data_IF_613077232967
#
_entry.id   IF_613077232967
#
_cell.length_a   1.000
_cell.length_b   1.000
_cell.length_c   1.000
_cell.angle_alpha   90.00
_cell.angle_beta   90.00
_cell.angle_gamma   90.00
#
_symmetry.space_group_name_H-M   'P 1'
#
loop_
_entity.id
_entity.type
_entity.pdbx_description
1 polymer ?
#
# COMPACT_ATOMS: atom_id res chain seq x y z
N UNK A 1 23.12 7.88 -8.36
CA UNK A 1 21.88 8.74 -8.90
C UNK A 1 20.76 8.01 -7.39
N UNK A 2 20.92 8.65 -6.59
CA UNK A 2 19.50 8.04 -5.33
C UNK A 2 18.64 9.11 -5.55
N UNK A 3 17.49 8.42 -4.90
CA UNK A 3 16.58 8.89 -4.17
C UNK A 3 15.33 8.44 -4.89
N UNK A 4 14.29 8.12 -4.63
CA UNK A 4 13.00 7.40 -4.43
C UNK A 4 12.57 6.79 -2.82
N UNK A 5 12.50 7.69 -2.14
CA UNK A 5 11.68 6.92 -0.90
C UNK A 5 10.17 6.56 -1.05
N UNK A 6 9.92 5.39 -1.68
CA UNK A 6 8.47 5.43 -1.33
C UNK A 6 7.90 4.85 0.18
N UNK A 7 6.90 6.26 0.27
CA UNK A 7 6.20 5.90 1.31
C UNK A 7 5.22 5.29 1.00
N UNK A 8 5.19 3.73 1.53
CA UNK A 8 4.38 2.83 1.24
C UNK A 8 3.67 2.62 2.65
N UNK A 9 2.83 3.62 2.32
CA UNK A 9 1.15 3.82 2.85
C UNK A 9 0.21 2.89 2.35
N UNK A 10 -0.17 1.90 2.82
CA UNK A 10 -1.13 1.04 1.87
C UNK A 10 -2.20 1.98 1.93
N UNK A 11 -2.25 2.86 1.15
CA UNK A 11 -3.55 3.98 1.18
C UNK A 11 -4.53 3.50 -0.01
N UNK A 12 -6.35 3.45 1.02
CA UNK A 12 -7.32 3.11 0.29
C UNK A 12 -7.91 4.13 -0.70
N UNK A 13 -7.97 3.53 -2.20
CA UNK A 13 -8.75 4.56 -2.56
C UNK A 13 -9.35 5.60 -2.34
N UNK A 14 -9.96 6.74 -2.74
CA UNK A 14 -10.19 8.01 -2.45
C UNK A 14 -11.47 8.44 -1.38
N UNK A 15 -12.66 7.71 -1.42
CA UNK A 15 -13.30 6.84 -0.43
C UNK A 15 -13.11 7.00 1.10
N UNK A 16 -12.01 5.84 0.97
CA UNK A 16 -11.58 5.18 2.54
C UNK A 16 -10.53 6.29 3.06
N UNK A 17 -10.37 7.18 2.73
CA UNK A 17 -9.55 9.08 3.35
C UNK A 17 -10.51 9.34 4.18
N UNK A 18 -11.85 8.70 4.28
CA UNK A 18 -12.48 9.40 4.99
C UNK A 18 -12.62 9.86 6.71
N UNK A 19 -11.95 8.58 7.29
CA UNK A 19 -11.40 8.25 8.04
C UNK A 19 -10.31 9.52 8.76
N UNK A 20 -8.93 8.92 7.86
CA UNK A 20 -8.20 9.87 8.30
C UNK A 20 -8.00 11.27 8.34
N UNK A 21 -8.77 11.95 7.00
CA UNK A 21 -8.74 13.13 6.78
C UNK A 21 -10.33 13.85 6.70
N UNK A 22 -10.62 14.28 7.93
CA UNK A 22 -12.29 14.37 8.12
C UNK A 22 -12.20 15.93 7.71
N UNK A 23 -11.49 16.62 7.47
CA UNK A 23 -12.35 18.22 6.55
C UNK A 23 -11.80 17.66 5.46
N UNK A 24 -12.97 18.12 4.13
CA UNK A 24 -13.15 17.22 3.08
C UNK A 24 -12.24 18.16 1.98
N UNK A 25 -11.84 19.62 2.41
CA UNK A 25 -10.79 20.52 1.14
C UNK A 25 -9.62 20.00 1.74
N UNK A 26 -9.03 19.92 2.82
CA UNK A 26 -8.01 19.22 3.12
C UNK A 26 -7.99 17.77 2.57
N UNK A 27 -8.90 16.72 2.19
CA UNK A 27 -8.62 16.04 1.64
C UNK A 27 -8.46 16.39 0.65
N UNK A 28 -8.97 17.09 -0.06
CA UNK A 28 -9.14 17.21 -1.85
C UNK A 28 -7.78 17.59 -2.22
N UNK A 29 -7.31 18.14 -1.19
CA UNK A 29 -5.74 19.50 -1.64
C UNK A 29 -4.86 18.70 -1.20
N UNK A 30 -4.84 17.57 -0.44
CA UNK A 30 -3.77 16.20 -0.30
C UNK A 30 -4.17 15.75 -1.70
N UNK A 31 -5.17 15.09 -2.37
CA UNK A 31 -5.27 14.03 -3.11
C UNK A 31 -4.78 14.40 -4.34
N UNK A 32 -5.11 15.56 -4.66
CA UNK A 32 -4.56 16.74 -6.29
C UNK A 32 -3.30 16.83 -5.77
N UNK A 33 -2.52 16.97 -4.91
CA UNK A 33 -0.90 17.17 -4.45
C UNK A 33 -0.16 15.72 -4.73
N UNK A 34 -1.01 14.84 -4.71
CA UNK A 34 -0.11 12.88 -4.67
C UNK A 34 -0.81 12.58 -6.01
N UNK A 35 -1.70 13.34 -6.88
CA UNK A 35 -2.14 12.59 -8.52
C UNK A 35 -1.49 13.59 -9.36
N UNK A 36 -1.06 15.05 -8.52
CA UNK A 36 -0.54 15.76 -9.87
C UNK A 36 1.31 15.60 -10.06
N UNK A 37 0.86 15.22 -11.17
CA UNK A 37 2.39 14.55 -11.93
C UNK A 37 2.77 13.33 -11.00
N UNK A 38 1.90 12.33 -10.32
CA UNK A 38 2.04 11.21 -9.55
C UNK A 38 1.33 10.11 -10.67
N UNK A 39 2.01 8.80 -10.65
CA UNK A 39 1.34 7.73 -11.94
C UNK A 39 1.20 6.91 -10.73
N UNK A 40 -0.54 6.62 -10.96
CA UNK A 40 -1.08 5.81 -9.77
C UNK A 40 -0.85 4.25 -10.32
N UNK A 41 -0.20 2.85 -9.59
CA UNK A 41 0.23 1.82 -10.12
C UNK A 41 -1.18 0.89 -8.60
N UNK A 42 -2.08 0.11 -9.70
CA UNK A 42 -2.60 -0.36 -9.56
C UNK A 42 -2.30 -1.91 -8.84
N UNK A 43 -1.96 -2.11 -7.58
CA UNK A 43 -1.57 -3.15 -7.52
C UNK A 43 -2.37 -4.75 -7.03
N UNK A 44 -2.01 -6.00 -6.83
CA UNK A 44 -2.86 -7.02 -6.37
C UNK A 44 -3.33 -7.18 -5.08
N UNK A 45 -3.79 -7.83 -4.55
CA UNK A 45 -4.08 -7.84 -3.00
C UNK A 45 -3.46 -8.82 -2.58
N UNK A 46 -2.74 -9.80 -3.55
CA UNK A 46 -1.41 -10.82 -3.02
C UNK A 46 -0.69 -9.94 -2.37
N UNK A 47 -0.22 -11.10 -1.16
CA UNK A 47 0.97 -10.39 -0.41
C UNK A 47 2.55 -11.47 -0.55
N UNK A 48 3.50 -10.83 -0.96
CA UNK A 48 4.16 -11.39 -0.71
C UNK A 48 4.97 -12.23 -0.02
N UNK A 49 4.93 -11.35 1.17
CA UNK A 49 5.34 -11.81 2.65
C UNK A 49 4.34 -12.78 3.37
N UNK A 50 3.21 -12.41 2.59
CA UNK A 50 2.15 -13.70 3.42
C UNK A 50 1.90 -14.90 3.05
N UNK A 51 2.36 -14.90 1.36
CA UNK A 51 2.72 -16.24 0.42
C UNK A 51 3.96 -16.89 0.77
N UNK A 52 4.83 -16.23 1.38
CA UNK A 52 6.31 -16.61 1.93
C UNK A 52 6.42 -17.55 3.02
N UNK A 53 5.38 -16.88 4.09
CA UNK A 53 5.46 -17.39 5.44
C UNK A 53 4.22 -18.75 5.32
N UNK A 54 3.44 -18.71 4.40
CA UNK A 54 2.34 -19.69 4.20
C UNK A 54 3.07 -21.01 3.78
N UNK A 55 4.06 -20.65 2.60
CA UNK A 55 4.93 -21.62 1.98
C UNK A 55 6.07 -22.24 2.65
N UNK A 56 6.46 -21.12 4.24
CA UNK A 56 7.18 -21.62 5.02
C UNK A 56 6.97 -22.71 6.28
N UNK A 57 5.59 -22.32 6.28
CA UNK A 57 4.71 -22.84 7.37
C UNK A 57 3.90 -24.62 6.83
N UNK A 58 3.81 -24.50 5.28
CA UNK A 58 3.21 -25.64 5.30
C UNK A 58 4.09 -26.46 4.51
N UNK A 59 5.88 -26.15 4.87
CA UNK A 59 6.64 -27.10 4.52
C UNK A 59 6.81 -27.93 6.08
N UNK A 60 6.65 -29.17 5.62
CA UNK A 60 6.32 -29.61 7.06
C UNK A 60 7.39 -30.31 7.56
N UNK A 61 7.95 -30.34 8.66
CA UNK A 61 9.23 -30.85 9.29
C UNK A 61 9.21 -32.57 9.03
N UNK A 62 9.83 -32.46 8.16
CA UNK A 62 10.75 -33.53 7.04
C UNK A 62 11.98 -33.07 7.24
N UNK A 63 12.49 -33.27 8.30
CA UNK A 63 13.47 -33.57 8.47
C UNK A 63 13.61 -33.49 10.42
N UNK A 64 13.86 -34.99 11.13
CA UNK A 64 13.53 -35.35 12.22
C UNK A 64 12.88 -36.40 12.11
#
# INVERSE_FOLDING_TARGET
MAAATLVREQVPAPDGWTKSFTDPRLRAAIVDRLTFNGTIIETGTDSYRLATTRARAEQPAKAG
#
